data_IF_139383360086
#
_entry.id   IF_139383360086
#
_cell.length_a   1.000
_cell.length_b   1.000
_cell.length_c   1.000
_cell.angle_alpha   90.00
_cell.angle_beta   90.00
_cell.angle_gamma   90.00
#
_symmetry.space_group_name_H-M   'P 1'
#
loop_
_entity.id
_entity.type
_entity.pdbx_description
1 polymer ?
#
# COMPACT_ATOMS: atom_id res chain seq x y z
N UNK A 1 10.19 -37.00 -46.43
CA UNK A 1 11.05 -36.05 -45.44
C UNK A 1 10.02 -35.31 -44.30
N UNK A 2 9.38 -36.42 -43.26
CA UNK A 2 9.85 -35.75 -42.10
C UNK A 2 8.98 -35.04 -41.20
N UNK A 3 7.76 -35.01 -40.56
CA UNK A 3 8.00 -35.91 -39.03
C UNK A 3 8.16 -34.63 -37.83
N UNK A 4 7.37 -34.96 -37.11
CA UNK A 4 7.65 -34.29 -36.08
C UNK A 4 6.56 -34.09 -35.20
N UNK A 5 5.37 -34.76 -34.65
CA UNK A 5 5.76 -35.03 -33.27
C UNK A 5 5.12 -33.77 -32.16
N UNK A 6 3.97 -34.30 -31.70
CA UNK A 6 3.13 -33.84 -30.13
C UNK A 6 3.22 -34.75 -28.63
N UNK A 7 4.48 -34.25 -28.18
CA UNK A 7 4.16 -34.87 -26.85
C UNK A 7 3.39 -34.16 -25.76
N UNK A 8 2.29 -34.40 -25.06
CA UNK A 8 1.37 -33.80 -23.80
C UNK A 8 2.41 -33.84 -22.68
N UNK A 9 2.45 -32.84 -22.36
CA UNK A 9 3.26 -32.71 -20.78
C UNK A 9 1.86 -33.02 -19.51
N UNK A 10 2.13 -33.25 -18.94
CA UNK A 10 1.57 -34.18 -17.83
C UNK A 10 1.16 -33.20 -16.51
N UNK A 11 0.29 -33.93 -15.75
CA UNK A 11 -0.51 -32.57 -14.46
C UNK A 11 0.89 -33.30 -13.13
N UNK A 12 0.62 -31.54 -12.73
CA UNK A 12 1.60 -31.45 -11.52
C UNK A 12 0.80 -32.02 -10.18
N UNK A 13 0.75 -32.51 -9.16
CA UNK A 13 -0.07 -32.92 -7.95
C UNK A 13 0.11 -31.73 -6.86
N UNK A 14 -1.01 -31.47 -6.31
CA UNK A 14 -1.09 -30.83 -5.19
C UNK A 14 -0.47 -31.61 -4.20
N UNK A 15 0.12 -30.33 -2.66
CA UNK A 15 0.45 -30.58 -1.46
C UNK A 15 -0.23 -30.24 -0.63
N UNK A 16 -0.94 -30.67 -0.04
CA UNK A 16 -1.78 -30.44 1.45
C UNK A 16 -1.10 -30.04 2.48
N UNK A 17 -1.38 -28.97 3.62
CA UNK A 17 -1.01 -28.66 4.99
C UNK A 17 -0.93 -30.02 6.16
N UNK A 18 -0.13 -30.48 6.62
CA UNK A 18 -0.40 -31.16 8.00
C UNK A 18 -0.91 -30.13 8.91
N UNK A 19 -1.84 -30.61 9.22
CA UNK A 19 -2.93 -30.59 11.21
C UNK A 19 -1.78 -30.48 12.61
N UNK A 20 -1.82 -29.72 13.50
CA UNK A 20 -2.03 -29.67 14.90
C UNK A 20 -1.81 -31.33 15.43
N UNK A 21 -0.96 -31.03 16.71
CA UNK A 21 -1.15 -31.81 18.00
C UNK A 21 -0.48 -31.00 18.98
N UNK A 22 -1.17 -31.37 20.07
CA UNK A 22 -0.75 -30.56 21.54
C UNK A 22 -0.05 -31.34 22.42
N UNK A 23 0.16 -29.99 23.57
CA UNK A 23 0.75 -30.45 24.99
C UNK A 23 1.97 -31.04 25.09
N UNK A 24 3.00 -31.00 26.40
CA UNK A 24 2.66 -30.11 27.96
C UNK A 24 3.70 -30.22 27.98
N UNK A 25 4.26 -29.55 28.71
CA UNK A 25 4.65 -29.82 30.26
C UNK A 25 6.24 -29.16 30.26
N UNK A 26 6.83 -29.04 31.74
CA UNK A 26 7.39 -29.57 32.65
C UNK A 26 9.23 -28.58 32.24
N UNK A 27 9.71 -27.68 33.28
CA UNK A 27 10.17 -27.45 34.03
C UNK A 27 12.11 -27.93 33.67
N UNK A 28 12.99 -26.40 33.93
CA UNK A 28 14.22 -26.01 34.32
C UNK A 28 14.69 -27.35 34.94
N UNK A 29 16.15 -27.18 35.22
CA UNK A 29 17.14 -25.87 35.26
C UNK A 29 18.77 -26.30 34.82
N UNK A 30 19.35 -25.26 34.51
CA UNK A 30 20.69 -24.65 34.90
C UNK A 30 21.99 -25.85 34.61
N UNK A 31 22.91 -25.51 34.06
CA UNK A 31 24.07 -25.94 34.17
C UNK A 31 24.80 -25.00 33.14
N UNK A 32 26.07 -24.39 33.70
CA UNK A 32 27.49 -23.82 33.16
C UNK A 32 28.39 -24.75 32.74
N UNK A 33 28.94 -24.17 31.33
CA UNK A 33 30.48 -24.73 30.83
C UNK A 33 30.78 -23.77 30.26
N UNK A 34 32.07 -23.50 30.32
CA UNK A 34 33.25 -23.01 29.98
C UNK A 34 33.90 -23.45 28.98
N UNK A 35 34.45 -23.31 27.37
CA UNK A 35 34.97 -24.06 26.79
C UNK A 35 36.15 -23.19 26.25
N UNK A 36 37.44 -23.46 25.85
CA UNK A 36 38.60 -22.71 26.04
C UNK A 36 39.14 -23.08 24.28
N UNK A 37 39.98 -21.93 24.02
CA UNK A 37 40.77 -22.00 22.45
C UNK A 37 41.91 -23.09 22.86
N UNK A 38 41.66 -24.02 21.74
CA UNK A 38 43.17 -24.46 21.36
C UNK A 38 43.31 -24.41 19.39
N UNK A 39 44.96 -24.03 19.68
CA UNK A 39 45.85 -23.33 18.35
C UNK A 39 45.77 -24.97 17.75
N UNK A 40 45.86 -24.76 16.37
CA UNK A 40 46.89 -25.47 15.81
C UNK A 40 47.94 -25.42 15.30
N UNK A 41 49.11 -26.58 15.41
CA UNK A 41 50.55 -26.69 15.02
C UNK A 41 51.00 -26.38 13.61
N UNK A 42 52.15 -26.37 13.08
CA UNK A 42 52.70 -25.81 12.20
C UNK A 42 53.57 -26.87 11.42
N UNK A 43 53.57 -26.87 9.98
CA UNK A 43 54.22 -27.95 9.13
C UNK A 43 55.22 -27.19 7.85
N UNK A 44 55.66 -27.64 7.59
CA UNK A 44 56.73 -27.42 7.06
C UNK A 44 57.21 -26.45 5.64
N UNK A 45 58.21 -25.53 5.01
CA UNK A 45 58.82 -25.24 4.15
C UNK A 45 59.18 -26.23 3.02
N UNK A 46 59.27 -25.83 1.91
CA UNK A 46 60.22 -26.23 0.87
C UNK A 46 60.41 -25.12 0.26
N UNK A 47 62.31 -25.59 -0.35
CA UNK A 47 62.75 -24.13 -0.72
C UNK A 47 62.91 -24.21 -2.56
N UNK A 48 63.15 -23.17 -2.94
CA UNK A 48 64.02 -22.80 -4.43
C UNK A 48 62.77 -22.95 -5.17
N UNK A 49 63.45 -21.79 -5.93
CA UNK A 49 63.97 -20.91 -7.29
C UNK A 49 63.23 -22.23 -8.55
N UNK A 50 62.64 -21.18 -9.55
CA UNK A 50 63.38 -20.66 -10.77
C UNK A 50 62.37 -20.31 -11.67
N UNK A 51 62.45 -18.91 -12.27
CA UNK A 51 61.55 -18.20 -13.07
C UNK A 51 61.53 -18.80 -14.74
N UNK A 52 61.02 -18.78 -15.38
CA UNK A 52 61.11 -18.56 -16.91
C UNK A 52 60.20 -18.29 -17.63
N UNK A 53 60.65 -17.13 -18.41
CA UNK A 53 59.63 -16.41 -18.75
C UNK A 53 59.04 -16.50 -20.58
N UNK A 54 58.06 -17.09 -19.92
CA UNK A 54 56.92 -17.89 -21.33
C UNK A 54 56.13 -16.17 -21.59
N UNK A 55 56.23 -15.66 -22.60
CA UNK A 55 55.62 -14.88 -23.63
C UNK A 55 53.86 -15.46 -24.36
N UNK A 56 52.67 -14.79 -24.23
CA UNK A 56 51.85 -15.94 -24.73
C UNK A 56 50.58 -14.44 -24.99
N UNK A 57 49.37 -14.39 -25.76
CA UNK A 57 49.04 -13.33 -26.23
C UNK A 57 47.95 -13.24 -25.62
N UNK A 58 47.88 -11.78 -26.28
CA UNK A 58 46.35 -10.95 -26.05
C UNK A 58 45.36 -11.44 -26.58
N UNK A 59 44.04 -12.10 -25.73
CA UNK A 59 42.97 -11.90 -26.29
C UNK A 59 41.94 -11.59 -25.00
N UNK A 60 41.73 -10.43 -24.96
CA UNK A 60 41.00 -9.67 -24.11
C UNK A 60 39.85 -8.75 -24.67
N UNK A 61 39.97 -8.59 -25.53
CA UNK A 61 38.92 -7.63 -26.79
C UNK A 61 37.13 -7.82 -27.05
N UNK A 62 36.42 -8.66 -26.72
CA UNK A 62 35.53 -9.61 -26.66
C UNK A 62 34.88 -9.34 -25.41
N UNK A 63 34.87 -9.30 -24.14
CA UNK A 63 34.17 -9.23 -23.29
C UNK A 63 33.89 -7.99 -22.47
N UNK A 64 34.13 -6.85 -23.21
CA UNK A 64 33.85 -5.11 -23.01
C UNK A 64 32.23 -4.46 -22.99
N UNK A 65 31.88 -4.79 -24.29
CA UNK A 65 30.45 -4.44 -25.32
C UNK A 65 29.53 -5.05 -24.60
N UNK A 66 29.38 -6.08 -23.91
CA UNK A 66 28.14 -6.93 -23.41
C UNK A 66 27.67 -5.80 -21.52
N UNK A 67 28.81 -5.74 -20.76
CA UNK A 67 28.33 -5.25 -19.52
C UNK A 67 28.08 -3.34 -19.41
N UNK A 68 28.37 -3.24 -20.65
CA UNK A 68 27.79 -1.34 -21.08
C UNK A 68 26.30 -1.64 -21.31
N UNK A 69 26.03 -2.07 -22.58
CA UNK A 69 24.63 -2.31 -22.70
C UNK A 69 23.99 -2.88 -21.71
N UNK A 70 23.99 -3.63 -20.86
CA UNK A 70 23.12 -4.24 -20.00
C UNK A 70 23.23 -3.08 -18.69
N UNK A 71 24.21 -2.27 -18.35
CA UNK A 71 23.70 -1.10 -17.66
C UNK A 71 23.15 0.12 -18.17
N UNK A 72 23.06 0.31 -19.10
CA UNK A 72 22.42 1.30 -19.85
C UNK A 72 20.74 0.88 -19.87
N UNK A 73 20.43 -0.53 -20.05
CA UNK A 73 18.60 -1.13 -20.13
C UNK A 73 18.51 -0.77 -18.90
N UNK A 74 19.32 -0.93 -17.70
CA UNK A 74 19.04 -1.11 -15.92
C UNK A 74 18.42 0.09 -15.67
N UNK A 75 19.24 1.07 -16.19
CA UNK A 75 19.08 2.45 -15.90
C UNK A 75 17.78 3.25 -16.40
N UNK A 76 17.52 3.15 -17.92
CA UNK A 76 16.47 3.22 -18.15
C UNK A 76 15.03 2.20 -17.59
N UNK A 77 15.15 1.04 -17.19
CA UNK A 77 14.15 0.49 -16.32
C UNK A 77 13.86 1.21 -14.49
N UNK A 78 15.07 1.65 -14.26
CA UNK A 78 15.16 2.73 -12.68
C UNK A 78 14.28 4.09 -13.17
N UNK A 79 14.60 4.45 -13.95
CA UNK A 79 13.97 6.02 -14.38
C UNK A 79 12.64 5.83 -15.12
N UNK A 80 11.83 5.05 -15.98
CA UNK A 80 10.62 4.43 -15.83
C UNK A 80 10.05 4.22 -14.48
N UNK A 81 10.46 3.45 -13.94
CA UNK A 81 10.00 3.05 -12.21
C UNK A 81 9.19 4.43 -11.43
N UNK A 82 10.36 5.34 -11.85
CA UNK A 82 9.61 6.43 -11.14
C UNK A 82 8.76 7.32 -11.33
N UNK A 83 7.76 7.14 -12.87
CA UNK A 83 6.79 8.10 -12.79
C UNK A 83 5.43 7.02 -12.55
N UNK A 84 4.56 7.30 -11.73
CA UNK A 84 3.33 7.22 -11.20
C UNK A 84 3.21 7.02 -9.85
N UNK A 85 4.04 7.70 -8.52
CA UNK A 85 4.10 7.24 -7.10
C UNK A 85 2.03 8.56 -7.25
N UNK A 86 0.73 8.43 -7.10
CA UNK A 86 0.25 9.38 -7.22
C UNK A 86 0.30 9.61 -5.41
N UNK A 87 1.11 10.63 -5.49
CA UNK A 87 0.70 10.92 -3.59
C UNK A 87 -0.64 11.41 -3.41
N UNK A 88 -0.86 10.22 -2.20
CA UNK A 88 -2.29 10.73 -1.56
C UNK A 88 -2.03 12.28 -0.85
N UNK A 89 -3.05 13.15 -1.20
CA UNK A 89 -2.40 14.82 -0.38
C UNK A 89 -3.50 15.03 0.52
N UNK A 90 -2.97 15.39 1.66
CA UNK A 90 -3.75 15.76 2.87
C UNK A 90 -4.79 16.93 2.25
N UNK A 91 -5.52 17.08 2.61
CA UNK A 91 -6.94 18.25 2.57
C UNK A 91 -6.98 18.91 3.72
N UNK A 92 -7.10 20.28 3.75
CA UNK A 92 -8.13 21.35 4.87
C UNK A 92 -9.19 20.81 4.79
N UNK A 93 -9.57 20.87 6.09
CA UNK A 93 -11.36 20.83 6.67
C UNK A 93 -11.83 21.09 7.81
N UNK A 94 -12.96 20.96 7.98
CA UNK A 94 -13.83 21.92 8.86
C UNK A 94 -14.11 20.78 9.49
N UNK A 95 -13.87 20.46 11.18
CA UNK A 95 -14.36 19.39 11.63
C UNK A 95 -16.54 19.61 12.13
N UNK A 96 -17.23 18.97 11.61
CA UNK A 96 -18.91 19.43 11.86
C UNK A 96 -19.58 18.22 12.68
N UNK A 97 -18.28 18.12 13.56
CA UNK A 97 -19.22 17.44 14.78
C UNK A 97 -18.35 15.62 15.24
N UNK A 98 -16.95 15.30 15.41
CA UNK A 98 -16.44 13.99 15.53
C UNK A 98 -16.51 13.85 17.59
N UNK A 99 -17.72 12.93 17.82
CA UNK A 99 -17.78 13.37 18.91
C UNK A 99 -17.00 11.99 19.85
N UNK A 100 -16.74 10.91 18.69
CA UNK A 100 -16.81 9.75 19.49
C UNK A 100 -15.47 9.62 19.03
N UNK A 101 -14.47 10.04 18.12
CA UNK A 101 -13.10 9.85 17.71
C UNK A 101 -12.63 11.25 17.14
N UNK A 102 -11.74 11.13 16.84
CA UNK A 102 -10.28 12.46 16.82
C UNK A 102 -10.10 12.04 15.29
N UNK A 103 -10.32 13.39 13.91
CA UNK A 103 -9.92 13.26 12.94
C UNK A 103 -8.26 13.31 13.24
N UNK A 104 -7.38 12.49 12.78
CA UNK A 104 -6.14 12.83 12.39
C UNK A 104 -5.20 13.63 10.93
N UNK A 105 -6.11 12.99 10.10
CA UNK A 105 -5.70 13.21 8.47
C UNK A 105 -6.72 13.36 7.65
N UNK A 106 -7.45 14.04 6.30
CA UNK A 106 -8.24 13.51 5.75
C UNK A 106 -7.08 13.31 4.12
N UNK A 107 -7.46 12.74 3.71
CA UNK A 107 -6.76 12.54 2.35
C UNK A 107 -7.81 12.94 0.85
N UNK A 108 -7.74 13.29 0.26
CA UNK A 108 -8.44 12.90 -1.54
C UNK A 108 -7.48 12.77 -2.14
N UNK A 109 -7.50 12.29 -3.36
CA UNK A 109 -7.04 11.63 -4.53
C UNK A 109 -7.43 11.02 -5.64
N UNK A 110 -7.49 11.81 -6.58
CA UNK A 110 -6.50 13.13 -6.90
C UNK A 110 -7.14 14.29 -6.45
N UNK A 111 -6.27 14.82 -5.31
CA UNK A 111 -6.44 16.89 -5.03
C UNK A 111 -5.37 17.44 -5.06
N UNK A 112 -4.86 18.42 -6.11
CA UNK A 112 -3.57 18.98 -6.33
C UNK A 112 -3.64 20.02 -5.79
N UNK A 113 -4.56 20.44 -6.43
CA UNK A 113 -5.20 22.12 -5.58
C UNK A 113 -6.37 21.50 -4.92
N UNK A 114 -6.41 22.83 -3.88
CA UNK A 114 -7.75 23.30 -2.43
C UNK A 114 -8.48 24.39 -3.05
N UNK A 115 -9.74 24.57 -3.25
CA UNK A 115 -10.89 23.47 -3.02
C UNK A 115 -10.78 21.98 -4.35
N UNK A 116 -11.07 21.19 -4.22
CA UNK A 116 -10.50 19.99 -5.03
C UNK A 116 -11.41 20.26 -6.25
N UNK A 117 -10.62 20.29 -7.37
CA UNK A 117 -11.68 20.00 -8.77
C UNK A 117 -12.43 18.82 -8.74
N UNK A 118 -13.40 18.27 -9.07
CA UNK A 118 -13.60 17.10 -9.16
C UNK A 118 -14.22 16.68 -10.25
N UNK A 119 -13.32 16.53 -11.41
CA UNK A 119 -13.86 16.20 -13.13
C UNK A 119 -15.45 14.68 -13.12
N UNK A 120 -16.19 15.65 -13.68
CA UNK A 120 -17.24 14.50 -14.06
C UNK A 120 -16.65 13.70 -14.89
N UNK A 121 -17.10 12.09 -14.32
CA UNK A 121 -17.04 11.20 -14.85
C UNK A 121 -16.11 9.95 -14.48
N UNK A 122 -15.44 11.27 -13.43
CA UNK A 122 -13.73 10.44 -12.73
C UNK A 122 -14.58 10.08 -11.32
N UNK A 123 -13.59 9.28 -10.82
CA UNK A 123 -13.55 8.52 -9.15
C UNK A 123 -12.28 8.98 -8.64
N UNK A 124 -13.03 9.60 -7.19
CA UNK A 124 -11.37 10.32 -6.18
C UNK A 124 -11.61 8.94 -5.05
N UNK A 125 -10.57 9.01 -4.93
CA UNK A 125 -10.13 8.13 -3.16
C UNK A 125 -10.09 9.18 -2.10
N UNK A 126 -10.72 8.76 -1.52
CA UNK A 126 -11.10 8.92 -0.02
C UNK A 126 -10.41 8.43 1.11
N UNK A 127 -9.50 8.89 1.63
CA UNK A 127 -8.97 8.45 3.34
C UNK A 127 -8.72 9.01 4.50
N UNK A 128 -9.66 8.43 5.10
CA UNK A 128 -9.17 9.48 6.45
C UNK A 128 -8.79 8.31 7.77
N UNK A 129 -7.63 9.14 8.05
CA UNK A 129 -6.82 8.77 9.34
C UNK A 129 -7.87 8.99 10.48
N UNK A 130 -8.74 8.32 11.87
CA UNK A 130 -9.07 8.42 12.64
C UNK A 130 -8.60 7.97 14.31
N UNK A 131 -9.06 8.54 15.38
CA UNK A 131 -8.59 7.86 16.38
C UNK A 131 -10.20 7.45 16.85
N UNK A 132 -10.71 6.12 17.00
CA UNK A 132 -11.93 6.31 17.88
C UNK A 132 -11.80 6.51 19.69
N UNK A 133 -12.78 7.05 20.02
CA UNK A 133 -12.53 7.41 21.49
C UNK A 133 -13.32 6.28 21.89
N UNK A 134 -14.46 5.42 21.74
CA UNK A 134 -15.44 4.57 21.59
C UNK A 134 -14.83 2.84 21.32
N UNK A 135 -15.80 2.31 21.65
CA UNK A 135 -15.97 0.83 21.21
C UNK A 135 -17.47 1.16 20.10
N UNK A 136 -17.42 0.03 19.27
CA UNK A 136 -18.63 0.04 18.20
C UNK A 136 -18.15 -1.21 17.63
N UNK A 137 -19.94 -1.73 17.45
CA UNK A 137 -20.17 -3.02 16.68
C UNK A 137 -19.94 -3.22 15.45
N UNK A 138 -19.61 -1.85 14.91
CA UNK A 138 -20.14 -1.34 13.37
C UNK A 138 -19.74 0.00 13.04
N UNK A 139 -20.04 -0.28 11.84
CA UNK A 139 -19.62 1.80 11.23
C UNK A 139 -20.27 2.02 10.15
N UNK A 140 -21.24 3.27 10.36
CA UNK A 140 -22.08 3.81 8.95
C UNK A 140 -21.45 4.86 8.48
N UNK A 141 -20.65 4.96 7.47
CA UNK A 141 -20.91 6.29 6.53
C UNK A 141 -22.08 6.83 5.98
N UNK A 142 -22.08 8.23 6.28
CA UNK A 142 -22.90 8.68 5.47
C UNK A 142 -22.66 10.60 4.90
N UNK A 143 -23.10 10.69 3.72
CA UNK A 143 -22.60 11.60 2.99
C UNK A 143 -23.50 12.25 2.38
N UNK A 144 -23.15 13.65 2.66
CA UNK A 144 -24.12 14.67 2.05
C UNK A 144 -23.22 16.02 1.14
N UNK A 145 -23.82 16.60 0.51
CA UNK A 145 -23.60 17.72 -0.48
C UNK A 145 -24.41 18.68 0.16
N UNK A 146 -23.40 19.83 0.53
CA UNK A 146 -24.08 21.19 0.68
C UNK A 146 -24.54 22.29 -0.25
N UNK A 147 -25.48 22.21 -0.72
CA UNK A 147 -25.59 23.31 -1.74
C UNK A 147 -26.43 24.67 -0.81
N UNK A 148 -25.37 25.68 -1.35
CA UNK A 148 -26.45 27.17 -0.79
C UNK A 148 -27.16 26.84 0.80
N UNK A 149 -26.58 26.06 1.14
CA UNK A 149 -26.88 25.91 2.62
C UNK A 149 -27.29 25.07 3.31
N UNK A 150 -28.38 23.63 2.09
CA UNK A 150 -29.49 22.89 2.10
C UNK A 150 -28.02 21.40 2.00
N UNK A 151 -28.46 20.92 3.14
CA UNK A 151 -27.72 19.18 2.88
C UNK A 151 -28.56 18.70 2.06
N UNK A 152 -27.87 18.31 1.12
CA UNK A 152 -28.29 16.62 0.13
C UNK A 152 -27.70 15.39 -0.07
N UNK A 153 -28.73 14.73 0.76
CA UNK A 153 -28.20 12.92 0.99
C UNK A 153 -27.15 12.74 -0.56
N UNK A 154 -26.34 12.12 -0.70
CA UNK A 154 -25.35 11.64 -1.34
C UNK A 154 -25.22 10.21 -1.25
N UNK A 155 -25.84 8.99 -2.08
CA UNK A 155 -25.52 7.55 -1.94
C UNK A 155 -23.73 7.13 -2.03
N UNK A 156 -23.71 6.26 -1.57
CA UNK A 156 -22.40 5.74 -1.39
C UNK A 156 -22.47 4.65 -1.60
N UNK A 157 -21.53 3.46 -2.49
CA UNK A 157 -21.48 2.45 -3.36
C UNK A 157 -21.35 1.47 -1.87
N UNK A 158 -20.74 1.70 -0.83
CA UNK A 158 -20.17 1.07 -0.37
C UNK A 158 -20.46 1.87 1.51
N UNK A 159 -21.37 1.75 2.41
CA UNK A 159 -22.08 2.51 3.10
C UNK A 159 -21.41 1.61 4.88
N UNK A 160 -20.67 0.24 4.73
CA UNK A 160 -20.40 0.24 6.01
C UNK A 160 -18.55 0.63 6.12
N UNK A 161 -18.45 1.10 7.29
CA UNK A 161 -17.18 1.12 7.38
C UNK A 161 -16.49 0.12 8.13
N UNK A 162 -16.81 -0.83 8.07
CA UNK A 162 -16.23 -2.44 8.66
C UNK A 162 -15.70 -2.64 7.27
N UNK A 163 -16.38 -2.71 5.63
CA UNK A 163 -15.96 -3.06 4.83
C UNK A 163 -14.95 -2.00 3.99
N UNK A 164 -14.77 -0.89 4.84
CA UNK A 164 -14.38 -0.04 3.89
C UNK A 164 -13.04 0.66 4.91
N UNK A 165 -11.73 -0.27 4.94
CA UNK A 165 -10.47 -0.33 5.69
C UNK A 165 -10.52 -0.52 7.31
N UNK A 166 -11.29 -0.61 7.51
CA UNK A 166 -11.51 -0.88 9.11
C UNK A 166 -12.22 -2.17 9.53
N UNK A 167 -11.11 -2.87 10.44
CA UNK A 167 -11.86 -3.92 10.89
C UNK A 167 -12.55 -3.83 12.04
N UNK A 168 -13.74 -4.31 12.12
CA UNK A 168 -14.83 -4.40 13.77
C UNK A 168 -14.32 -5.65 14.07
N UNK A 169 -14.90 -5.54 15.53
CA UNK A 169 -15.62 -4.65 16.18
C UNK A 169 -14.30 -3.43 16.14
N UNK A 170 -14.78 -2.07 16.53
CA UNK A 170 -13.89 -0.99 16.45
C UNK A 170 -13.24 -1.16 18.30
N UNK A 171 -12.07 -0.73 18.40
CA UNK A 171 -12.02 -0.81 20.00
C UNK A 171 -11.81 0.51 19.72
N UNK A 172 -11.55 0.80 21.37
CA UNK A 172 -11.24 2.42 22.39
C UNK A 172 -9.67 3.04 21.92
N UNK A 173 -9.71 3.91 21.60
CA UNK A 173 -8.30 4.78 21.69
C UNK A 173 -7.24 3.58 20.48
N UNK A 174 -7.92 3.06 19.78
CA UNK A 174 -7.01 2.52 18.50
C UNK A 174 -7.67 2.92 17.08
N UNK A 175 -6.23 3.57 16.41
CA UNK A 175 -6.56 4.60 14.96
C UNK A 175 -6.51 3.52 13.92
N UNK A 176 -7.52 3.98 12.96
CA UNK A 176 -7.51 3.75 11.79
C UNK A 176 -7.63 4.35 10.32
N UNK A 177 -7.93 3.31 9.57
CA UNK A 177 -7.73 4.08 8.15
C UNK A 177 -9.46 3.71 7.40
N UNK A 178 -10.23 4.84 7.34
CA UNK A 178 -11.15 4.38 6.12
C UNK A 178 -10.83 4.99 4.90
N UNK A 179 -11.43 3.90 3.96
CA UNK A 179 -10.98 4.29 2.79
C UNK A 179 -11.89 4.01 2.35
N UNK A 180 -13.01 5.36 1.01
CA UNK A 180 -13.88 5.06 0.20
C UNK A 180 -13.37 5.34 -1.05
N UNK A 181 -14.22 5.35 -2.20
CA UNK A 181 -14.46 5.81 -3.32
C UNK A 181 -15.54 6.88 -3.73
N UNK A 182 -15.52 7.75 -4.19
CA UNK A 182 -16.43 8.85 -5.03
C UNK A 182 -16.44 8.75 -6.18
N UNK A 183 -17.37 8.03 -6.21
CA UNK A 183 -17.58 8.45 -8.15
C UNK A 183 -18.79 9.81 -8.67
N UNK A 184 -18.16 10.80 -9.56
CA UNK A 184 -18.89 11.76 -9.72
C UNK A 184 -18.94 11.51 -11.40
N UNK A 185 -20.66 11.45 -10.99
CA UNK A 185 -21.22 11.12 -11.99
C UNK A 185 -21.44 12.19 -13.26
N UNK A 186 -21.48 11.77 -14.71
CA UNK A 186 -21.65 12.68 -15.52
C UNK A 186 -22.50 13.66 -16.00
N UNK A 187 -24.00 13.39 -14.90
CA UNK A 187 -25.03 13.82 -14.89
C UNK A 187 -25.22 15.39 -14.18
N UNK A 188 -24.28 15.41 -13.37
CA UNK A 188 -23.70 16.24 -11.88
C UNK A 188 -23.74 17.45 -12.90
N UNK A 189 -24.26 18.69 -12.25
CA UNK A 189 -24.18 19.72 -12.79
C UNK A 189 -22.62 20.42 -12.06
N UNK A 190 -22.08 21.36 -13.28
CA UNK A 190 -20.65 21.48 -12.42
C UNK A 190 -20.76 23.22 -12.06
N UNK A 191 -20.81 22.96 -10.03
CA UNK A 191 -20.68 23.88 -9.14
C UNK A 191 -20.06 23.55 -7.96
N UNK A 192 -19.97 24.69 -7.39
CA UNK A 192 -19.27 24.55 -6.08
C UNK A 192 -20.04 24.08 -4.76
N UNK A 193 -19.62 23.21 -3.72
CA UNK A 193 -20.52 23.11 -2.65
C UNK A 193 -19.81 22.38 -1.74
N UNK A 194 -20.28 22.64 -0.19
CA UNK A 194 -19.47 21.47 0.80
C UNK A 194 -19.97 19.81 0.59
N UNK A 195 -18.68 19.21 0.71
CA UNK A 195 -19.23 17.77 1.10
C UNK A 195 -18.91 17.24 2.58
N UNK A 196 -19.92 16.92 3.55
CA UNK A 196 -19.81 16.63 4.62
C UNK A 196 -19.91 15.29 4.54
N UNK A 197 -18.72 14.71 5.08
CA UNK A 197 -18.37 13.53 5.33
C UNK A 197 -18.72 12.97 6.95
N UNK A 198 -19.57 11.78 7.48
CA UNK A 198 -19.99 11.02 8.85
C UNK A 198 -19.56 9.79 8.58
N UNK A 199 -18.68 9.15 9.77
CA UNK A 199 -18.54 7.82 10.40
C UNK A 199 -19.50 7.65 11.70
N UNK A 200 -20.40 7.09 11.44
CA UNK A 200 -21.24 6.85 12.70
C UNK A 200 -21.13 5.66 12.88
N UNK A 201 -20.93 5.29 14.55
CA UNK A 201 -21.08 4.09 15.31
C UNK A 201 -22.19 3.20 15.54
N UNK A 202 -22.59 2.58 16.40
CA UNK A 202 -23.73 1.77 16.77
C UNK A 202 -24.93 2.16 17.06
N UNK A 203 -24.62 3.62 17.57
CA UNK A 203 -25.10 4.45 18.53
C UNK A 203 -25.78 5.43 17.40
N UNK A 204 -25.32 5.84 16.31
CA UNK A 204 -25.41 6.97 15.29
C UNK A 204 -24.69 8.21 15.74
N UNK A 205 -23.49 7.97 16.51
CA UNK A 205 -23.41 9.48 16.67
C UNK A 205 -21.65 9.09 15.84
N UNK A 206 -20.87 10.25 15.33
CA UNK A 206 -19.96 10.29 14.83
C UNK A 206 -18.47 9.74 15.36
N UNK A 207 -18.13 8.90 15.17
CA UNK A 207 -16.98 8.37 15.09
C UNK A 207 -15.66 10.04 14.54
N UNK A 208 -15.96 9.72 13.23
CA UNK A 208 -15.40 11.77 12.59
C UNK A 208 -16.64 12.30 11.87
N UNK A 209 -16.44 13.50 11.58
CA UNK A 209 -17.20 14.49 11.05
C UNK A 209 -16.13 15.07 10.20
N UNK A 210 -16.17 15.93 8.72
CA UNK A 210 -15.64 16.17 8.59
C UNK A 210 -16.27 17.18 7.29
N UNK A 211 -16.24 18.29 6.66
CA UNK A 211 -16.50 19.29 5.56
C UNK A 211 -15.32 19.68 4.83
N UNK A 212 -15.72 19.74 3.73
CA UNK A 212 -14.60 20.66 2.99
C UNK A 212 -15.03 20.92 1.56
N UNK A 213 -14.60 21.96 1.01
CA UNK A 213 -15.13 22.76 -0.14
C UNK A 213 -14.75 22.23 -1.38
N UNK A 214 -15.91 21.54 -2.41
CA UNK A 214 -14.90 20.97 -3.30
C UNK A 214 -15.97 21.88 -4.64
N UNK A 215 -15.23 21.97 -5.88
CA UNK A 215 -16.06 22.16 -7.10
C UNK A 215 -16.42 21.02 -7.99
N UNK A 216 -17.43 20.73 -8.65
CA UNK A 216 -17.40 19.93 -9.70
C UNK A 216 -17.08 20.80 -11.04
N UNK A 217 -16.24 19.98 -11.95
CA UNK A 217 -15.63 20.86 -13.21
C UNK A 217 -16.53 19.74 -14.47
N UNK A 218 -16.21 19.87 -15.39
CA UNK A 218 -16.77 19.53 -16.68
C UNK A 218 -14.83 18.43 -16.70
N UNK A 219 -15.45 17.07 -17.21
CA UNK A 219 -13.98 16.18 -17.48
C UNK A 219 -13.35 16.95 -19.10
N UNK A 220 -11.91 17.69 -17.97
CA UNK A 220 -10.90 18.13 -18.97
C UNK A 220 -10.68 16.82 -19.56
N UNK A 221 -10.81 16.47 -21.29
CA UNK A 221 -9.58 15.49 -21.71
C UNK A 221 -8.69 16.44 -21.97
N UNK A 222 -6.95 16.22 -21.82
CA UNK A 222 -5.92 17.28 -22.31
C UNK A 222 -5.88 16.97 -23.80
N UNK A 223 -5.98 18.17 -24.59
CA UNK A 223 -5.96 17.77 -25.92
C UNK A 223 -4.57 17.70 -26.18
#
# INVERSE_FOLDING_TARGET
>A
MGGDCWLLGPTGPELAPPSRRRGAGWLQPQLLVTGRLTRPLPGPAPTGLSCDRGRLPLLSRQLGTSLAAMSFLAATFLLLAFSAAAQAEPVQFKDCGSVDGVIKEVNVSPCPTQPCQLSKGQSYSVNVTFTSNIQSKSSKAVVHGILMGVPVPFPIPESDGCKSGINCPIQKDKTYSYLNKLPVKSEYPSIKLVVEWQLQDDRNQSLFCWEIPVQIVTHQVPH
#
